data_IF_302118932620
#
_entry.id   IF_302118932620
#
_cell.length_a   1.000
_cell.length_b   1.000
_cell.length_c   1.000
_cell.angle_alpha   90.00
_cell.angle_beta   90.00
_cell.angle_gamma   90.00
#
_symmetry.space_group_name_H-M   'P 1'
#
loop_
_entity.id
_entity.type
_entity.pdbx_description
1 polymer ?
#
# COMPACT_ATOMS: atom_id res chain seq x y z
N UNK A 1 -40.44 24.41 -5.49
CA UNK A 1 -40.26 23.03 -6.14
C UNK A 1 -41.00 23.14 -7.15
N UNK A 2 -40.75 22.99 -8.00
CA UNK A 2 -41.33 22.94 -9.93
C UNK A 2 -41.37 21.94 -10.43
N UNK A 3 -40.54 20.74 -9.80
CA UNK A 3 -40.43 19.14 -10.58
C UNK A 3 -40.88 18.17 -9.36
N UNK A 4 -41.97 17.81 -9.76
CA UNK A 4 -42.51 16.25 -8.98
C UNK A 4 -41.83 15.25 -8.93
N UNK A 5 -40.74 15.65 -8.54
CA UNK A 5 -39.88 14.53 -8.11
C UNK A 5 -40.16 13.68 -6.85
N UNK A 6 -41.38 12.83 -7.02
CA UNK A 6 -41.50 12.28 -5.47
C UNK A 6 -40.63 11.58 -4.81
N UNK A 7 -39.98 10.64 -5.67
CA UNK A 7 -38.90 9.80 -4.99
C UNK A 7 -37.38 10.11 -4.93
N UNK A 8 -37.16 11.78 -5.33
CA UNK A 8 -35.95 12.38 -5.06
C UNK A 8 -36.56 13.00 -3.12
N UNK A 9 -37.79 13.13 -3.11
CA UNK A 9 -38.18 13.59 -1.72
C UNK A 9 -38.03 13.08 -1.00
N UNK A 10 -38.46 11.75 -0.88
CA UNK A 10 -38.64 10.36 -0.25
C UNK A 10 -37.47 10.38 0.01
N UNK A 11 -36.24 10.11 -1.01
CA UNK A 11 -35.28 9.40 -0.47
C UNK A 11 -34.29 10.23 0.58
N UNK A 12 -34.34 11.54 -0.16
CA UNK A 12 -33.37 13.24 0.66
C UNK A 12 -34.32 13.15 2.23
N UNK A 13 -35.38 13.02 2.51
CA UNK A 13 -36.22 13.02 3.50
C UNK A 13 -35.56 12.24 4.55
N UNK A 14 -35.10 11.13 4.34
CA UNK A 14 -34.84 9.66 5.16
C UNK A 14 -33.18 9.89 5.00
N UNK A 15 -32.30 10.89 3.99
CA UNK A 15 -30.98 10.89 4.37
C UNK A 15 -30.64 11.95 3.88
N UNK A 16 -30.70 13.04 5.03
CA UNK A 16 -30.17 14.34 5.41
C UNK A 16 -28.54 14.97 5.33
N UNK A 17 -27.82 13.62 5.57
CA UNK A 17 -26.53 13.98 5.03
C UNK A 17 -26.22 13.95 3.75
N UNK A 18 -26.98 12.96 2.71
CA UNK A 18 -27.01 13.26 1.08
C UNK A 18 -27.89 14.16 0.73
N UNK A 19 -28.67 15.00 1.42
CA UNK A 19 -29.27 16.23 1.03
C UNK A 19 -28.44 17.36 1.06
N UNK A 20 -27.44 17.25 2.38
CA UNK A 20 -26.51 18.16 2.51
C UNK A 20 -25.59 18.35 1.75
N UNK A 21 -25.26 16.98 0.80
CA UNK A 21 -23.71 17.12 0.35
C UNK A 21 -23.94 17.06 -0.97
N UNK A 22 -25.11 16.58 -1.53
CA UNK A 22 -25.48 15.92 -2.91
C UNK A 22 -26.91 16.92 -3.62
N UNK A 23 -27.27 17.81 -3.22
CA UNK A 23 -28.64 19.33 -3.16
C UNK A 23 -27.98 19.69 -4.51
N UNK A 24 -26.91 20.07 -4.26
CA UNK A 24 -26.53 21.10 -5.54
C UNK A 24 -26.50 20.43 -7.08
N UNK A 25 -25.92 19.09 -6.85
CA UNK A 25 -25.59 18.53 -8.32
C UNK A 25 -26.51 17.54 -8.68
N UNK A 26 -27.57 17.14 -7.77
CA UNK A 26 -28.71 17.03 -7.82
C UNK A 26 -29.86 17.90 -8.82
N UNK A 27 -29.69 19.52 -8.72
CA UNK A 27 -30.85 20.39 -8.97
C UNK A 27 -30.11 20.71 -10.63
N UNK A 28 -28.64 20.14 -10.69
CA UNK A 28 -28.35 20.44 -11.85
C UNK A 28 -28.28 19.32 -12.74
N UNK A 29 -27.92 17.91 -12.42
CA UNK A 29 -28.70 16.78 -12.75
C UNK A 29 -30.56 17.11 -13.18
N UNK A 30 -31.03 17.27 -12.68
CA UNK A 30 -32.60 17.92 -12.89
C UNK A 30 -32.68 18.59 -13.68
N UNK A 31 -32.21 19.79 -14.07
CA UNK A 31 -32.13 20.62 -15.19
C UNK A 31 -31.97 20.36 -16.43
N UNK A 32 -30.50 19.20 -16.45
CA UNK A 32 -30.09 18.36 -17.82
C UNK A 32 -31.19 17.03 -17.82
N UNK A 33 -32.02 16.69 -17.38
CA UNK A 33 -33.35 15.86 -17.72
C UNK A 33 -32.86 14.32 -17.15
N UNK A 34 -31.58 14.53 -16.31
CA UNK A 34 -31.13 12.96 -15.65
C UNK A 34 -31.73 11.97 -15.06
N UNK A 35 -32.13 11.10 -15.47
CA UNK A 35 -33.09 10.03 -14.23
C UNK A 35 -32.28 9.25 -13.63
N UNK A 36 -32.31 9.61 -12.30
CA UNK A 36 -31.12 9.06 -11.58
C UNK A 36 -32.01 7.53 -10.92
N UNK A 37 -31.70 6.16 -11.39
CA UNK A 37 -32.27 5.17 -11.03
C UNK A 37 -31.66 4.56 -9.81
N UNK A 38 -30.76 4.81 -9.28
CA UNK A 38 -30.06 4.51 -7.64
C UNK A 38 -29.73 5.85 -6.82
N UNK A 39 -30.44 6.56 -6.27
CA UNK A 39 -30.04 7.70 -5.41
C UNK A 39 -29.08 7.32 -4.04
N UNK A 40 -28.88 5.92 -3.85
CA UNK A 40 -27.71 5.65 -3.07
C UNK A 40 -26.19 5.81 -3.76
N UNK A 41 -26.34 4.44 -4.73
CA UNK A 41 -25.57 5.23 -5.73
C UNK A 41 -24.61 6.03 -6.41
N UNK A 42 -25.72 7.13 -6.59
CA UNK A 42 -25.82 8.29 -7.25
C UNK A 42 -25.02 9.20 -6.56
N UNK A 43 -25.23 9.28 -4.81
CA UNK A 43 -24.99 10.01 -4.30
C UNK A 43 -23.48 9.42 -3.96
N UNK A 44 -23.46 8.53 -3.72
CA UNK A 44 -22.09 7.90 -3.35
C UNK A 44 -20.77 8.36 -4.65
N UNK A 45 -21.33 8.06 -6.17
CA UNK A 45 -20.53 9.17 -7.04
C UNK A 45 -20.11 10.39 -6.97
N UNK A 46 -21.33 11.26 -6.44
CA UNK A 46 -20.95 12.83 -5.92
C UNK A 46 -19.87 12.85 -5.24
N UNK A 47 -19.87 12.00 -4.27
CA UNK A 47 -18.66 11.76 -2.56
C UNK A 47 -17.55 11.19 -3.50
N UNK A 48 -17.41 10.78 -3.90
CA UNK A 48 -16.36 9.87 -4.87
C UNK A 48 -15.62 10.75 -5.77
N UNK A 49 -16.23 11.93 -6.55
CA UNK A 49 -16.12 13.08 -7.50
C UNK A 49 -15.20 14.24 -6.42
N UNK A 50 -16.08 14.81 -5.46
CA UNK A 50 -15.45 15.53 -4.54
C UNK A 50 -14.32 14.97 -3.86
N UNK A 51 -14.22 14.17 -3.19
CA UNK A 51 -12.82 13.46 -2.84
C UNK A 51 -11.83 13.07 -3.89
N UNK A 52 -11.92 13.25 -5.21
CA UNK A 52 -11.28 13.04 -6.38
C UNK A 52 -10.91 14.92 -7.16
N UNK A 53 -11.16 15.61 -6.29
CA UNK A 53 -11.52 16.72 -6.04
C UNK A 53 -11.97 16.81 -7.85
N UNK A 54 -13.27 16.35 -8.34
CA UNK A 54 -13.89 17.18 -9.87
C UNK A 54 -15.10 17.90 -9.15
N UNK A 55 -15.48 18.48 -9.98
CA UNK A 55 -16.45 19.36 -10.12
C UNK A 55 -17.94 18.77 -9.80
N UNK A 56 -18.24 18.54 -9.01
CA UNK A 56 -19.92 17.78 -8.43
C UNK A 56 -20.79 18.84 -9.18
N UNK A 57 -20.57 19.97 -9.86
CA UNK A 57 -21.90 20.67 -10.43
C UNK A 57 -21.93 20.18 -12.28
N UNK A 58 -20.69 19.88 -12.39
CA UNK A 58 -20.04 19.63 -13.67
C UNK A 58 -20.93 18.36 -14.50
N UNK A 59 -22.03 18.45 -15.25
CA UNK A 59 -23.02 17.22 -15.88
C UNK A 59 -22.01 16.50 -16.85
N UNK A 60 -20.78 16.29 -16.61
CA UNK A 60 -20.36 15.02 -17.44
C UNK A 60 -19.54 13.99 -16.73
N UNK A 61 -19.69 14.54 -14.99
CA UNK A 61 -19.20 13.52 -14.33
C UNK A 61 -20.50 13.05 -13.36
N UNK A 62 -21.65 14.10 -13.13
CA UNK A 62 -23.38 13.62 -12.33
C UNK A 62 -24.16 12.96 -13.03
N UNK A 63 -23.84 12.86 -14.04
CA UNK A 63 -24.94 12.31 -15.10
C UNK A 63 -24.62 11.10 -15.92
N UNK A 64 -23.54 10.09 -15.45
CA UNK A 64 -23.10 8.68 -15.41
C UNK A 64 -24.21 7.88 -16.76
N UNK A 65 -24.10 7.51 -17.86
CA UNK A 65 -24.75 6.90 -18.99
C UNK A 65 -25.09 5.53 -18.08
N UNK A 66 -23.88 4.73 -17.90
CA UNK A 66 -24.39 3.79 -16.72
C UNK A 66 -23.86 3.93 -15.29
N UNK A 67 -24.75 3.82 -14.29
CA UNK A 67 -24.09 4.52 -12.62
C UNK A 67 -23.55 3.25 -11.91
N UNK A 68 -23.42 2.21 -12.28
CA UNK A 68 -22.31 1.23 -12.07
C UNK A 68 -21.64 1.15 -12.57
N UNK A 69 -21.01 1.42 -13.74
CA UNK A 69 -19.52 1.66 -14.08
C UNK A 69 -19.32 2.96 -13.54
N UNK A 70 -19.65 4.18 -13.48
CA UNK A 70 -19.55 5.26 -13.48
C UNK A 70 -19.22 5.24 -11.57
N UNK A 71 -19.83 4.46 -11.22
CA UNK A 71 -19.34 4.31 -9.25
C UNK A 71 -18.01 3.59 -9.78
N UNK A 72 -17.64 2.47 -10.43
CA UNK A 72 -16.97 1.36 -9.71
C UNK A 72 -14.87 2.51 -10.80
N UNK A 73 -15.65 2.78 -11.74
CA UNK A 73 -14.58 3.91 -12.28
C UNK A 73 -13.96 4.84 -10.89
N UNK A 74 -14.73 5.83 -10.68
CA UNK A 74 -14.31 6.88 -9.84
C UNK A 74 -14.17 6.42 -7.74
N UNK A 75 -14.48 5.26 -7.97
CA UNK A 75 -14.28 4.19 -6.53
C UNK A 75 -12.45 3.83 -6.54
N UNK A 76 -12.25 3.17 -7.93
CA UNK A 76 -11.03 2.90 -8.18
C UNK A 76 -9.86 4.06 -7.80
N UNK A 77 -10.79 4.93 -8.37
CA UNK A 77 -9.54 6.22 -8.84
C UNK A 77 -9.49 7.13 -7.30
N UNK A 78 -10.36 7.18 -6.91
CA UNK A 78 -10.40 7.41 -5.30
C UNK A 78 -9.34 6.89 -4.13
N UNK A 79 -10.09 5.43 -4.05
CA UNK A 79 -9.18 4.60 -3.27
C UNK A 79 -7.23 4.62 -4.07
N UNK A 80 -7.01 4.60 -5.18
CA UNK A 80 -5.65 5.21 -5.66
C UNK A 80 -5.33 6.45 -4.92
N UNK A 81 -6.06 7.11 -5.29
CA UNK A 81 -5.64 8.84 -4.29
C UNK A 81 -5.19 8.51 -2.81
N UNK A 82 -6.14 7.73 -2.25
CA UNK A 82 -6.12 7.37 -0.74
C UNK A 82 -4.97 6.54 -0.43
N UNK A 83 -4.50 5.62 -1.02
CA UNK A 83 -3.46 4.55 -1.17
C UNK A 83 -2.20 5.39 -1.62
N UNK A 84 -2.18 6.37 -2.08
CA UNK A 84 -0.99 7.53 -2.58
C UNK A 84 -0.76 8.19 -0.92
N UNK A 85 -1.95 9.27 -0.97
CA UNK A 85 -1.23 9.65 0.10
C UNK A 85 -1.40 8.55 1.70
N UNK A 86 -1.97 7.70 1.82
CA UNK A 86 -1.25 6.57 3.20
C UNK A 86 0.28 6.08 2.92
N UNK A 87 0.72 6.10 1.73
CA UNK A 87 2.29 5.38 1.35
C UNK A 87 3.01 6.55 1.39
N UNK A 88 2.84 7.90 1.12
CA UNK A 88 3.42 9.35 1.29
C UNK A 88 3.59 9.28 2.71
N UNK A 89 2.23 9.49 3.48
CA UNK A 89 2.13 9.43 5.11
C UNK A 89 3.21 8.36 5.73
N UNK A 90 2.96 7.08 5.41
CA UNK A 90 4.00 5.95 5.89
C UNK A 90 5.48 6.45 5.78
N UNK A 91 5.78 7.10 4.41
CA UNK A 91 7.09 7.03 3.95
C UNK A 91 7.30 8.45 4.96
N UNK A 92 6.80 9.29 5.21
CA UNK A 92 7.02 10.29 5.98
C UNK A 92 7.85 9.94 7.41
N UNK A 93 6.46 9.26 7.74
CA UNK A 93 6.64 9.05 9.12
C UNK A 93 8.12 8.01 9.35
N UNK A 94 8.28 7.11 8.07
CA UNK A 94 9.72 6.57 8.34
C UNK A 94 10.61 7.07 8.19
N UNK A 95 10.85 8.33 7.13
CA UNK A 95 11.80 9.47 7.16
C UNK A 95 12.48 10.06 8.41
N UNK A 96 11.16 10.37 9.45
CA UNK A 96 11.48 11.46 10.70
C UNK A 96 12.12 10.25 11.44
N UNK A 97 11.71 8.85 11.49
CA UNK A 97 12.84 8.17 12.24
C UNK A 97 14.37 7.43 11.44
N UNK A 98 14.68 8.06 10.14
CA UNK A 98 15.96 7.67 9.46
C UNK A 98 16.88 7.82 10.35
N UNK A 99 17.46 8.40 10.59
CA UNK A 99 18.64 8.44 11.26
C UNK A 99 18.75 7.26 12.30
N UNK A 100 17.90 7.03 13.02
CA UNK A 100 17.65 5.86 14.24
C UNK A 100 17.89 4.48 12.84
N UNK A 101 17.50 4.47 11.89
CA UNK A 101 17.50 3.46 11.26
C UNK A 101 18.58 3.42 10.83
N UNK A 102 19.53 3.96 10.11
CA UNK A 102 20.56 4.03 10.10
C UNK A 102 22.04 3.60 11.40
N UNK A 103 21.54 4.22 12.22
CA UNK A 103 21.79 3.70 13.42
C UNK A 103 22.23 2.54 14.11
N UNK A 104 21.01 1.64 13.55
CA UNK A 104 21.05 0.63 14.57
C UNK A 104 21.32 -0.42 12.86
N UNK A 105 20.83 -0.17 11.88
CA UNK A 105 20.95 -1.04 11.17
C UNK A 105 22.31 -1.23 10.09
N UNK A 106 23.03 0.19 9.98
CA UNK A 106 24.29 0.07 8.85
C UNK A 106 25.43 -0.51 9.08
N UNK A 107 25.36 -1.33 10.25
CA UNK A 107 26.32 -2.06 10.57
C UNK A 107 26.19 -3.55 9.47
N UNK A 108 25.19 -3.83 9.47
CA UNK A 108 24.99 -4.93 8.37
C UNK A 108 24.64 -4.77 6.93
N UNK A 109 24.77 -2.86 6.49
CA UNK A 109 25.09 -2.72 5.16
C UNK A 109 26.21 -3.20 4.29
N UNK A 110 26.06 -3.52 3.40
CA UNK A 110 27.43 -4.59 2.27
C UNK A 110 27.32 -5.77 2.74
N UNK A 111 26.56 -6.24 3.61
CA UNK A 111 26.53 -7.75 3.91
C UNK A 111 25.98 -8.10 2.75
N UNK A 112 26.74 -9.15 1.55
CA UNK A 112 25.97 -10.24 0.45
C UNK A 112 26.27 -11.27 0.70
N UNK A 113 25.54 -12.20 0.46
CA UNK A 113 25.55 -13.35 0.75
C UNK A 113 25.19 -13.76 -0.75
N UNK A 114 25.99 -14.71 -1.39
CA UNK A 114 26.09 -15.41 -3.04
C UNK A 114 26.31 -16.73 -2.95
N UNK A 115 25.79 -17.76 -3.98
CA UNK A 115 25.47 -19.09 -4.70
C UNK A 115 25.68 -19.01 -6.01
N UNK A 116 25.63 -20.11 -6.67
CA UNK A 116 25.49 -20.12 -8.16
C UNK A 116 24.95 -19.34 -8.84
N UNK A 117 23.44 -18.93 -8.35
CA UNK A 117 22.64 -18.47 -8.86
C UNK A 117 21.63 -17.61 -8.39
N UNK A 118 22.04 -17.47 -7.14
CA UNK A 118 21.35 -16.47 -5.68
C UNK A 118 22.43 -15.68 -5.37
N UNK A 119 21.72 -14.52 -5.11
CA UNK A 119 22.56 -13.50 -4.19
C UNK A 119 21.41 -13.06 -3.36
N UNK A 120 21.77 -12.54 -1.83
CA UNK A 120 20.85 -12.41 -0.73
C UNK A 120 21.49 -11.51 -0.31
N UNK A 121 21.18 -9.97 -0.27
CA UNK A 121 22.04 -8.58 0.37
C UNK A 121 20.71 -7.78 1.33
N UNK A 122 21.50 -7.84 2.13
CA UNK A 122 20.47 -6.56 3.15
C UNK A 122 19.74 -5.90 2.80
N UNK A 123 18.60 -5.49 3.30
CA UNK A 123 18.01 -3.81 2.92
C UNK A 123 18.77 -2.85 3.30
N UNK A 124 19.43 -1.91 2.69
CA UNK A 124 19.81 -0.94 3.43
C UNK A 124 19.31 0.45 3.52
N UNK A 125 18.01 0.24 2.68
CA UNK A 125 17.18 2.00 2.84
C UNK A 125 15.37 1.51 3.08
N UNK A 126 15.15 3.03 3.65
CA UNK A 126 13.68 2.56 4.04
C UNK A 126 12.82 2.49 2.58
N UNK A 127 13.19 2.98 1.42
CA UNK A 127 13.32 2.95 0.11
C UNK A 127 13.62 1.43 -0.66
N UNK A 128 14.02 0.96 0.09
CA UNK A 128 14.17 -0.67 -0.19
C UNK A 128 13.24 -1.81 0.15
N UNK A 129 13.23 -1.26 1.50
CA UNK A 129 11.92 -2.04 2.33
C UNK A 129 10.11 -1.77 1.70
N UNK A 130 10.20 -0.30 1.43
CA UNK A 130 8.99 -0.16 0.98
C UNK A 130 8.94 -1.06 -1.04
N UNK A 131 9.88 -0.81 -1.48
CA UNK A 131 9.93 -1.62 -2.87
C UNK A 131 9.95 -3.11 -2.69
N UNK A 132 10.52 -3.75 -1.54
CA UNK A 132 10.53 -5.06 -1.37
C UNK A 132 8.84 -5.34 -1.22
N UNK A 133 8.46 -4.74 -0.07
CA UNK A 133 6.85 -4.49 0.18
C UNK A 133 5.89 -5.16 -1.18
N UNK A 134 6.37 -3.98 -1.72
CA UNK A 134 5.45 -3.79 -3.19
C UNK A 134 5.75 -4.86 -3.96
N UNK A 135 6.64 -5.17 -4.37
CA UNK A 135 6.52 -6.35 -5.25
C UNK A 135 6.60 -7.46 -4.75
N UNK A 136 6.81 -8.12 -3.30
CA UNK A 136 6.62 -9.27 -2.74
C UNK A 136 5.30 -9.45 -2.39
N UNK A 137 4.90 -8.28 -2.12
CA UNK A 137 3.38 -8.84 -1.53
C UNK A 137 3.34 -8.58 -0.36
N UNK A 138 4.30 -7.96 0.58
CA UNK A 138 4.67 -8.63 2.19
C UNK A 138 4.63 -7.13 3.18
N UNK A 139 4.27 -7.45 4.48
CA UNK A 139 4.18 -6.13 5.37
C UNK A 139 5.37 -5.66 5.74
N UNK A 140 6.70 -6.22 5.07
CA UNK A 140 8.25 -5.44 5.71
C UNK A 140 8.08 -4.15 6.08
N UNK A 141 7.70 -3.18 5.35
CA UNK A 141 7.53 -1.84 5.34
C UNK A 141 5.91 -0.96 6.36
N UNK A 142 5.07 -1.73 5.78
CA UNK A 142 3.93 -1.55 6.33
C UNK A 142 3.66 -1.64 7.99
N UNK A 143 4.61 -2.71 8.71
CA UNK A 143 4.12 -3.37 9.67
C UNK A 143 6.29 -3.08 10.32
N UNK A 144 6.52 -1.94 9.88
CA UNK A 144 8.03 -0.95 10.48
C UNK A 144 9.20 -1.92 10.89
N UNK A 145 9.93 -3.44 9.90
CA UNK A 145 10.46 -3.84 10.35
C UNK A 145 12.25 -3.27 10.09
N UNK A 146 11.85 -2.30 8.91
CA UNK A 146 13.08 -0.96 9.18
C UNK A 146 13.06 -0.28 10.87
N UNK A 147 12.44 -0.63 11.77
CA UNK A 147 12.36 -0.65 13.27
C UNK A 147 12.86 -1.36 14.28
N UNK A 148 12.57 -2.71 13.81
CA UNK A 148 12.76 -4.03 14.85
C UNK A 148 14.18 -3.75 14.94
N UNK A 149 14.62 -3.74 16.10
CA UNK A 149 16.13 -4.03 16.47
C UNK A 149 16.81 -4.99 16.50
N UNK A 150 16.18 -6.20 16.99
CA UNK A 150 16.44 -7.51 16.57
C UNK A 150 16.34 -8.44 15.79
N UNK A 151 15.95 -7.65 14.29
CA UNK A 151 15.79 -8.26 12.98
C UNK A 151 16.51 -7.82 12.32
N UNK A 152 16.87 -8.35 10.95
CA UNK A 152 17.54 -8.00 9.79
C UNK A 152 17.14 -8.63 8.75
N UNK A 153 16.29 -7.74 7.26
CA UNK A 153 15.73 -7.93 6.67
C UNK A 153 16.37 -8.64 5.45
N UNK A 154 16.62 -8.96 4.97
CA UNK A 154 17.42 -9.53 3.23
C UNK A 154 16.37 -9.56 2.29
N UNK A 155 16.66 -9.59 0.57
CA UNK A 155 16.23 -9.74 -0.41
C UNK A 155 17.01 -10.61 -0.94
N UNK A 156 16.52 -12.34 -1.33
CA UNK A 156 17.18 -13.13 -2.12
C UNK A 156 16.54 -12.64 -3.87
N UNK A 157 17.29 -12.91 -4.71
CA UNK A 157 17.18 -12.77 -5.97
C UNK A 157 18.20 -13.09 -6.82
N UNK A 158 17.86 -13.24 -7.93
CA UNK A 158 18.76 -13.92 -9.15
C UNK A 158 19.44 -13.06 -9.63
N UNK A 159 20.85 -13.33 -10.54
CA UNK A 159 21.77 -12.46 -10.90
C UNK A 159 20.75 -11.64 -11.84
N UNK A 160 19.65 -11.74 -12.50
CA UNK A 160 18.75 -10.89 -13.02
C UNK A 160 18.27 -9.75 -12.33
N UNK A 161 18.24 -9.50 -11.22
CA UNK A 161 17.50 -9.02 -10.06
C UNK A 161 15.83 -9.14 -9.68
N UNK A 162 15.08 -10.09 -10.43
CA UNK A 162 14.60 -11.04 -9.97
C UNK A 162 14.24 -11.05 -8.38
N UNK A 163 13.18 -10.31 -7.74
CA UNK A 163 13.23 -11.45 -6.25
C UNK A 163 13.00 -12.56 -6.11
N UNK A 164 13.14 -13.19 -5.07
CA UNK A 164 12.77 -14.71 -5.06
C UNK A 164 12.23 -14.63 -3.67
N UNK A 165 13.12 -14.68 -2.60
CA UNK A 165 11.97 -14.47 -1.37
C UNK A 165 12.99 -13.62 -0.98
N UNK A 166 12.05 -12.50 0.41
CA UNK A 166 12.30 -11.96 1.89
C UNK A 166 12.59 -12.57 2.65
N UNK A 167 13.71 -12.73 3.05
CA UNK A 167 14.15 -13.45 4.38
C UNK A 167 14.36 -12.76 5.78
N UNK A 168 14.04 -12.34 6.77
CA UNK A 168 13.88 -12.23 8.30
C UNK A 168 15.18 -13.02 9.23
N UNK A 169 16.20 -12.47 9.36
CA UNK A 169 16.97 -13.05 10.16
C UNK A 169 17.38 -12.51 11.98
N UNK A 170 16.95 -13.26 12.81
CA UNK A 170 17.10 -12.63 14.12
C UNK A 170 18.09 -12.60 14.53
N UNK A 171 18.46 -11.24 15.26
CA UNK A 171 19.81 -11.32 15.81
C UNK A 171 19.85 -11.95 17.22
N UNK A 172 18.91 -12.08 17.93
CA UNK A 172 18.63 -12.74 19.35
C UNK A 172 19.01 -14.27 19.11
N UNK A 173 18.22 -15.01 18.05
CA UNK A 173 18.34 -16.18 18.04
C UNK A 173 19.93 -16.71 16.69
N UNK A 174 20.19 -15.62 16.02
CA UNK A 174 21.44 -15.91 15.26
C UNK A 174 20.98 -17.00 14.09
N UNK A 175 19.63 -16.67 14.06
CA UNK A 175 19.36 -17.44 12.30
C UNK A 175 18.08 -16.64 12.03
N UNK A 176 17.52 -17.36 10.69
CA UNK A 176 16.20 -16.97 9.78
C UNK A 176 14.98 -17.47 10.70
N UNK A 177 14.26 -16.50 11.10
CA UNK A 177 13.05 -16.76 11.16
C UNK A 177 11.54 -17.05 10.75
N UNK A 178 12.07 -16.04 9.31
CA UNK A 178 10.99 -16.40 8.56
C UNK A 178 11.63 -16.12 6.81
N UNK A 179 11.17 -16.28 5.69
CA UNK A 179 11.48 -16.76 4.63
C UNK A 179 10.77 -16.99 3.60
N UNK A 180 9.82 -15.91 2.75
CA UNK A 180 8.86 -16.15 1.82
C UNK A 180 9.14 -15.22 0.94
N UNK A 181 8.72 -15.97 -0.71
CA UNK A 181 8.54 -15.53 -1.42
C UNK A 181 6.81 -15.04 -1.71
N UNK A 182 6.58 -14.58 -3.10
CA UNK A 182 5.70 -13.56 -3.77
C UNK A 182 4.32 -13.82 -2.80
N UNK A 183 3.56 -12.92 -2.34
CA UNK A 183 2.33 -13.44 -1.33
C UNK A 183 2.29 -14.26 -0.49
N UNK A 184 3.90 -14.21 0.38
CA UNK A 184 4.04 -15.55 1.87
C UNK A 184 4.10 -16.86 1.02
N UNK A 185 4.41 -17.34 -0.37
CA UNK A 185 4.71 -18.47 -0.15
C UNK A 185 5.71 -18.71 -0.19
N UNK A 186 6.47 -20.32 -0.29
CA UNK A 186 7.71 -20.51 -0.65
C UNK A 186 8.22 -20.90 -1.50
N UNK A 187 9.15 -20.23 -2.01
CA UNK A 187 9.86 -20.80 -3.29
C UNK A 187 10.13 -21.98 -3.84
N UNK A 188 10.83 -22.41 -4.76
CA UNK A 188 11.79 -23.65 -4.97
C UNK A 188 13.26 -23.62 -4.37
N UNK A 189 13.71 -22.51 -4.21
CA UNK A 189 15.18 -22.07 -3.52
C UNK A 189 14.73 -22.04 -1.77
N UNK A 190 13.77 -22.07 -1.39
CA UNK A 190 13.15 -21.49 0.22
C UNK A 190 14.27 -22.51 0.89
N UNK A 191 14.44 -23.69 0.84
CA UNK A 191 15.34 -24.20 2.11
C UNK A 191 17.20 -23.95 1.73
N UNK A 192 17.43 -23.40 0.42
CA UNK A 192 18.57 -22.97 -0.03
C UNK A 192 18.93 -22.03 0.33
N UNK A 193 18.06 -21.20 0.40
CA UNK A 193 17.84 -19.56 0.72
C UNK A 193 18.03 -19.69 2.75
N UNK A 194 17.37 -20.12 3.19
CA UNK A 194 17.52 -20.44 4.88
C UNK A 194 18.97 -20.87 5.12
N UNK A 195 19.57 -22.30 4.41
CA UNK A 195 20.56 -22.79 4.67
C UNK A 195 21.21 -21.76 4.06
N UNK A 196 21.73 -21.02 3.28
CA UNK A 196 22.54 -20.14 2.58
C UNK A 196 22.88 -18.55 3.99
N UNK A 197 21.68 -18.22 4.59
CA UNK A 197 21.49 -17.14 5.48
C UNK A 197 22.18 -17.70 6.60
N UNK A 198 21.68 -19.05 7.22
CA UNK A 198 22.44 -19.42 8.55
C UNK A 198 23.62 -19.98 8.11
N UNK A 199 24.39 -20.44 7.51
CA UNK A 199 25.42 -21.15 7.40
C UNK A 199 26.79 -19.75 7.12
N UNK A 200 25.86 -18.05 6.83
CA UNK A 200 26.48 -16.98 7.46
C UNK A 200 25.96 -16.11 8.19
N UNK A 201 25.52 -16.63 9.32
CA UNK A 201 24.99 -16.00 10.45
C UNK A 201 26.12 -15.45 10.81
N UNK A 202 27.25 -15.90 11.26
CA UNK A 202 28.70 -15.37 12.10
C UNK A 202 28.65 -13.85 11.35
N UNK A 203 28.36 -13.46 10.05
CA UNK A 203 28.95 -12.13 9.59
C UNK A 203 28.18 -10.41 10.02
N UNK A 204 26.18 -11.28 10.72
CA UNK A 204 25.45 -10.60 11.28
C UNK A 204 25.88 -10.27 12.45
N UNK A 205 26.35 -11.33 13.20
CA UNK A 205 26.52 -11.11 14.59
C UNK A 205 28.13 -10.51 15.33
N UNK A 206 28.87 -11.01 14.28
CA UNK A 206 30.07 -9.98 14.16
C UNK A 206 29.61 -8.42 14.29
N UNK A 207 29.07 -8.19 12.90
CA UNK A 207 29.20 -7.01 13.00
C UNK A 207 28.06 -6.35 13.54
N UNK A 208 27.08 -6.74 14.63
CA UNK A 208 25.95 -6.45 15.63
C UNK A 208 27.24 -5.82 16.85
N UNK A 209 28.44 -6.71 17.16
CA UNK A 209 29.18 -6.84 18.29
C UNK A 209 30.14 -5.94 18.27
N UNK A 210 30.84 -5.49 16.59
CA UNK A 210 31.35 -3.93 16.46
C UNK A 210 31.01 -2.89 16.42
N UNK A 211 30.07 -2.94 17.30
CA UNK A 211 28.96 -1.59 16.81
C UNK A 211 28.30 -1.18 18.34
N UNK A 212 28.60 -2.39 18.97
CA UNK A 212 28.04 -2.32 20.63
C UNK A 212 28.99 -1.79 21.36
#
# INVERSE_FOLDING_TARGET
MKTRDYKAVEYFVYHAFDLNNCWQSYKVASRHHYRIEDFGTWCDIIRLLDKCGKDIRNVKYICPINLKTGHDHWLKKADAIEQKRRDMERMAKAKAHEAEFYRNKSCFFGIVISDEDIEISVLDSLEAYKEEGNKMKHCVFQCEYYAKTDSVILSAHDHQGNRIETVEFSLSQGKVVQSRGVCNSNTEYHDRIIKLVNDNAHRFLEAKRATA
#
